data_IF_358685000943
#
_entry.id   IF_358685000943
#
_cell.length_a   1.000
_cell.length_b   1.000
_cell.length_c   1.000
_cell.angle_alpha   90.00
_cell.angle_beta   90.00
_cell.angle_gamma   90.00
#
_symmetry.space_group_name_H-M   'P 1'
#
loop_
_entity.id
_entity.type
_entity.pdbx_description
1 polymer ?
#
# COMPACT_ATOMS: atom_id res chain seq x y z
N UNK A 1 -21.33 72.39 -23.69
CA UNK A 1 -21.27 71.42 -23.24
C UNK A 1 -20.98 69.95 -23.58
N UNK A 2 -19.44 69.27 -23.23
CA UNK A 2 -19.49 68.36 -24.05
C UNK A 2 -19.35 67.30 -23.02
N UNK A 3 -20.11 66.27 -23.06
CA UNK A 3 -20.46 65.44 -21.97
C UNK A 3 -19.31 64.14 -22.44
N UNK A 4 -18.33 63.76 -20.99
CA UNK A 4 -17.35 63.15 -21.11
C UNK A 4 -18.20 61.70 -20.77
N UNK A 5 -18.43 60.68 -21.66
CA UNK A 5 -18.20 59.79 -21.31
C UNK A 5 -17.46 58.18 -20.69
N UNK A 6 -17.65 58.48 -19.27
CA UNK A 6 -16.42 57.14 -19.27
C UNK A 6 -16.79 55.89 -19.03
N UNK A 7 -16.21 55.19 -20.03
CA UNK A 7 -16.15 54.06 -20.17
C UNK A 7 -15.32 53.08 -19.04
N UNK A 8 -15.82 52.26 -18.36
CA UNK A 8 -15.65 51.60 -17.27
C UNK A 8 -15.19 50.04 -17.99
N UNK A 9 -14.13 49.67 -18.29
CA UNK A 9 -13.69 48.55 -18.30
C UNK A 9 -13.72 47.64 -16.97
N UNK A 10 -14.53 46.75 -16.78
CA UNK A 10 -14.63 45.89 -15.85
C UNK A 10 -14.33 44.27 -16.19
N UNK A 11 -12.59 44.51 -15.59
CA UNK A 11 -11.61 43.43 -16.31
C UNK A 11 -12.10 42.25 -15.28
N UNK A 12 -12.71 41.54 -15.93
CA UNK A 12 -12.89 39.90 -15.12
C UNK A 12 -11.90 38.99 -15.20
N UNK A 13 -10.93 38.67 -14.27
CA UNK A 13 -9.81 37.84 -14.02
C UNK A 13 -10.25 36.53 -14.13
N UNK A 14 -10.76 36.01 -14.66
CA UNK A 14 -11.06 34.77 -15.35
C UNK A 14 -10.01 33.89 -14.70
N UNK A 15 -9.91 33.84 -13.47
CA UNK A 15 -8.57 32.83 -12.44
C UNK A 15 -9.04 31.30 -13.37
N UNK A 16 -8.26 30.90 -14.48
CA UNK A 16 -8.42 29.72 -14.89
C UNK A 16 -7.49 28.87 -13.50
N UNK A 17 -9.00 28.23 -12.80
CA UNK A 17 -8.71 27.27 -11.80
C UNK A 17 -7.89 25.66 -12.43
N UNK A 18 -6.45 25.97 -12.80
CA UNK A 18 -6.26 24.34 -12.88
C UNK A 18 -7.17 23.22 -12.34
N UNK A 19 -7.33 22.57 -12.81
CA UNK A 19 -8.04 21.02 -12.09
C UNK A 19 -6.86 20.29 -11.20
N UNK A 20 -6.27 20.42 -9.93
CA UNK A 20 -5.70 19.91 -9.09
C UNK A 20 -5.66 18.56 -9.31
N UNK A 21 -4.60 17.59 -9.81
CA UNK A 21 -5.09 16.36 -9.75
C UNK A 21 -3.79 15.32 -8.72
N UNK A 22 -3.89 14.06 -8.49
CA UNK A 22 -2.81 13.47 -7.76
C UNK A 22 -3.27 11.76 -8.54
N UNK A 23 -2.18 11.39 -9.09
CA UNK A 23 -1.88 10.58 -9.63
C UNK A 23 -1.42 9.25 -8.66
N UNK A 24 -2.45 8.10 -8.52
CA UNK A 24 -1.99 6.88 -7.44
C UNK A 24 -1.32 5.76 -8.65
N UNK A 25 -0.47 5.12 -8.11
CA UNK A 25 -0.08 3.72 -8.71
C UNK A 25 -0.06 2.50 -8.06
N UNK A 26 -1.04 2.03 -8.32
CA UNK A 26 -1.20 0.28 -7.41
C UNK A 26 0.25 -0.60 -8.26
N UNK A 27 0.90 -1.28 -7.60
CA UNK A 27 1.24 -2.44 -8.19
C UNK A 27 0.87 -3.34 -7.16
N UNK A 28 0.89 -5.07 -7.76
CA UNK A 28 0.13 -5.98 -7.10
C UNK A 28 1.98 -6.59 -5.91
N UNK A 29 1.86 -7.84 -6.00
CA UNK A 29 2.77 -8.25 -4.93
C UNK A 29 4.14 -8.32 -5.15
N UNK A 30 5.02 -7.95 -4.27
CA UNK A 30 6.42 -7.36 -4.17
C UNK A 30 7.01 -8.60 -3.33
N UNK A 31 7.35 -9.36 -4.54
CA UNK A 31 7.22 -11.05 -3.89
C UNK A 31 9.06 -11.60 -4.22
N UNK A 32 9.39 -12.43 -4.02
CA UNK A 32 10.78 -13.27 -4.52
C UNK A 32 10.32 -14.73 -4.43
N UNK A 33 11.10 -15.27 -5.23
CA UNK A 33 11.31 -16.51 -4.72
C UNK A 33 12.86 -17.02 -5.12
N UNK A 34 13.45 -18.44 -4.73
CA UNK A 34 14.51 -18.42 -4.44
C UNK A 34 15.26 -18.16 -5.34
N UNK A 35 15.14 -17.90 -6.78
CA UNK A 35 15.78 -18.22 -7.86
C UNK A 35 16.26 -16.33 -7.96
N UNK A 36 15.75 -15.29 -7.55
CA UNK A 36 15.52 -14.06 -7.40
C UNK A 36 16.42 -13.75 -6.22
N UNK A 37 16.45 -14.42 -5.60
CA UNK A 37 17.51 -14.57 -4.24
C UNK A 37 18.76 -14.95 -4.56
N UNK A 38 18.62 -15.85 -5.34
CA UNK A 38 20.47 -16.59 -5.71
C UNK A 38 21.00 -15.37 -6.93
N UNK A 39 19.63 -14.63 -7.93
CA UNK A 39 20.48 -13.68 -8.62
C UNK A 39 20.72 -12.64 -8.32
N UNK A 40 19.98 -12.37 -7.28
CA UNK A 40 20.81 -11.18 -6.34
C UNK A 40 22.04 -10.64 -5.42
N UNK A 41 22.32 -11.98 -5.62
CA UNK A 41 23.38 -12.52 -4.53
C UNK A 41 24.94 -11.81 -5.32
N UNK A 42 25.49 -11.18 -4.91
CA UNK A 42 27.16 -10.34 -5.42
C UNK A 42 28.37 -11.75 -4.55
N UNK A 43 28.89 -11.24 -5.78
CA UNK A 43 30.54 -12.03 -5.56
C UNK A 43 31.09 -11.84 -3.78
N UNK A 44 31.00 -11.05 -3.43
CA UNK A 44 31.20 -10.36 -1.71
C UNK A 44 30.11 -11.12 -0.66
N UNK A 45 29.29 -11.65 -1.40
CA UNK A 45 27.94 -12.26 -0.59
C UNK A 45 26.79 -11.47 -0.07
N UNK A 46 26.98 -10.20 -0.46
CA UNK A 46 25.47 -9.33 -0.17
C UNK A 46 24.34 -9.56 -1.36
N UNK A 47 23.70 -9.04 -1.84
CA UNK A 47 22.94 -9.20 -1.93
C UNK A 47 22.31 -7.21 -3.12
N UNK A 48 22.35 -7.50 -4.30
CA UNK A 48 21.76 -6.20 -4.90
C UNK A 48 20.22 -6.35 -6.07
N UNK A 49 19.18 -5.71 -5.68
CA UNK A 49 18.13 -6.05 -6.67
C UNK A 49 17.54 -4.99 -6.95
N UNK A 50 18.81 -3.85 -7.42
CA UNK A 50 18.17 -2.49 -8.23
C UNK A 50 17.87 -3.06 -9.90
N UNK A 51 18.36 -3.92 -10.41
CA UNK A 51 18.37 -4.77 -11.94
C UNK A 51 16.73 -5.05 -12.03
N UNK A 52 16.61 -5.67 -10.42
CA UNK A 52 15.12 -6.06 -10.51
C UNK A 52 13.65 -5.09 -10.99
N UNK A 53 14.17 -3.58 -10.54
CA UNK A 53 13.22 -2.71 -10.90
C UNK A 53 13.64 -1.46 -12.05
N UNK A 54 14.33 -1.99 -12.57
CA UNK A 54 15.45 -1.02 -13.91
C UNK A 54 14.55 -0.27 -14.53
N UNK A 55 13.91 -1.42 -15.57
CA UNK A 55 12.55 -1.47 -16.39
C UNK A 55 11.47 -0.66 -16.02
N UNK A 56 10.99 -0.76 -14.97
CA UNK A 56 10.09 -0.46 -14.24
C UNK A 56 10.08 0.92 -13.26
N UNK A 57 11.21 1.51 -13.00
CA UNK A 57 11.69 2.42 -12.08
C UNK A 57 11.06 4.47 -12.54
N UNK A 58 11.35 3.97 -13.83
CA UNK A 58 10.76 5.14 -14.31
C UNK A 58 9.23 5.73 -14.21
N UNK A 59 8.69 4.55 -14.55
CA UNK A 59 6.24 4.39 -14.13
C UNK A 59 6.63 4.47 -12.83
N UNK A 60 6.97 3.69 -12.27
CA UNK A 60 6.64 4.32 -10.45
C UNK A 60 7.05 5.26 -10.12
N UNK A 61 7.98 6.10 -10.25
CA UNK A 61 8.60 7.36 -9.79
C UNK A 61 7.08 8.42 -10.69
N UNK A 62 7.32 8.45 -11.87
CA UNK A 62 5.86 9.41 -12.15
C UNK A 62 4.72 9.70 -11.92
N UNK A 63 4.42 8.66 -10.37
CA UNK A 63 3.10 8.70 -9.71
C UNK A 63 3.36 9.42 -8.95
N UNK A 64 2.28 10.53 -8.35
CA UNK A 64 2.32 10.97 -6.88
C UNK A 64 2.77 10.48 -5.81
N UNK A 65 2.02 9.41 -5.57
CA UNK A 65 1.90 8.23 -4.66
C UNK A 65 2.21 6.96 -5.27
N UNK A 66 2.90 5.73 -5.40
CA UNK A 66 3.22 4.64 -5.86
C UNK A 66 2.99 3.48 -4.60
N UNK A 67 1.98 2.47 -4.25
CA UNK A 67 1.47 1.74 -3.56
C UNK A 67 1.72 0.47 -4.08
N UNK A 68 2.76 -0.82 -3.35
CA UNK A 68 2.85 -1.91 -3.27
C UNK A 68 2.77 -2.69 -2.22
N UNK A 69 1.78 -3.82 -2.87
CA UNK A 69 2.08 -4.80 -1.65
C UNK A 69 3.04 -5.93 -1.90
N UNK A 70 3.97 -6.05 -0.09
CA UNK A 70 5.00 -6.36 0.11
C UNK A 70 4.83 -7.89 0.71
N UNK A 71 4.95 -8.90 -0.43
CA UNK A 71 4.07 -9.55 0.07
C UNK A 71 5.37 -10.77 0.25
N UNK A 72 6.42 -10.46 1.40
CA UNK A 72 7.23 -11.45 1.85
C UNK A 72 7.21 -11.02 3.40
N UNK A 73 8.39 -11.60 4.45
CA UNK A 73 8.79 -11.04 5.35
C UNK A 73 10.14 -10.84 5.34
N UNK A 74 10.77 -9.45 6.29
CA UNK A 74 12.04 -9.47 6.29
C UNK A 74 12.32 -9.89 7.69
N UNK A 75 12.35 -11.30 7.62
CA UNK A 75 12.64 -12.30 8.93
C UNK A 75 13.75 -12.37 9.06
N UNK A 76 14.44 -11.92 7.98
CA UNK A 76 16.37 -11.87 8.61
C UNK A 76 16.35 -13.49 7.98
N UNK A 77 17.86 -14.27 7.87
CA UNK A 77 18.82 -15.24 7.70
C UNK A 77 17.95 -16.24 8.55
N UNK A 78 17.60 -17.72 7.91
CA UNK A 78 18.36 -17.90 6.71
C UNK A 78 17.21 -17.29 5.52
N UNK A 79 17.86 -16.96 4.56
CA UNK A 79 16.53 -15.83 3.42
C UNK A 79 15.99 -17.12 2.57
N UNK A 80 14.66 -16.95 2.63
CA UNK A 80 14.70 -17.77 1.64
C UNK A 80 13.30 -17.65 0.64
N UNK A 81 12.77 -18.43 -0.39
CA UNK A 81 11.15 -18.52 -1.57
C UNK A 81 10.48 -18.99 -1.07
N UNK A 82 9.67 -19.78 -1.84
CA UNK A 82 8.64 -20.35 -1.08
C UNK A 82 8.89 -21.62 -0.58
N UNK A 83 8.13 -22.35 0.50
CA UNK A 83 6.86 -21.34 0.86
C UNK A 83 6.34 -20.59 2.17
N UNK A 84 7.79 -20.74 2.52
CA UNK A 84 7.68 -19.64 3.97
C UNK A 84 8.90 -18.28 3.27
N UNK A 85 8.23 -16.99 2.53
CA UNK A 85 9.89 -16.48 2.36
C UNK A 85 10.11 -15.45 3.66
N UNK A 86 11.05 -15.24 3.25
CA UNK A 86 12.28 -14.52 4.11
C UNK A 86 13.36 -13.35 3.35
N UNK A 87 12.84 -12.78 2.88
CA UNK A 87 13.84 -11.59 1.81
C UNK A 87 15.19 -10.91 2.38
N UNK A 88 16.05 -10.63 2.07
CA UNK A 88 17.19 -9.53 2.25
C UNK A 88 16.77 -8.35 2.96
N UNK A 89 17.27 -7.66 3.71
CA UNK A 89 16.71 -6.44 3.53
C UNK A 89 17.41 -5.39 2.63
N UNK A 90 18.25 -5.85 1.80
CA UNK A 90 18.67 -4.73 0.62
C UNK A 90 17.39 -4.95 -0.54
N UNK A 91 16.50 -6.24 -0.06
CA UNK A 91 15.18 -6.08 -1.06
C UNK A 91 14.15 -4.74 -0.84
N UNK A 92 14.89 -4.72 0.01
CA UNK A 92 13.37 -3.15 0.34
C UNK A 92 14.32 -2.02 0.36
N UNK A 93 15.32 -2.07 0.81
CA UNK A 93 16.11 -1.00 -0.03
C UNK A 93 15.61 -0.55 -1.61
N UNK A 94 15.42 -1.88 -2.54
CA UNK A 94 15.23 -1.77 -3.54
C UNK A 94 13.85 -1.32 -4.07
N UNK A 95 12.94 -1.72 -3.38
CA UNK A 95 11.96 -0.98 -3.49
C UNK A 95 11.78 0.04 -3.31
N UNK A 96 12.21 0.77 -2.14
CA UNK A 96 12.74 2.41 -1.82
C UNK A 96 13.19 3.25 -2.90
N UNK A 97 14.28 2.84 -3.37
CA UNK A 97 15.23 3.46 -4.67
C UNK A 97 13.94 3.47 -5.57
N UNK A 98 12.94 2.55 -6.21
CA UNK A 98 12.14 2.55 -6.82
C UNK A 98 11.44 3.56 -6.90
N UNK A 99 11.17 4.12 -6.14
CA UNK A 99 9.93 4.89 -5.49
C UNK A 99 8.53 4.85 -5.11
N UNK A 100 8.86 3.68 -4.33
CA UNK A 100 7.54 3.16 -3.56
C UNK A 100 7.66 3.95 -2.15
N UNK A 101 6.46 4.66 -2.31
CA UNK A 101 5.88 5.60 -1.04
C UNK A 101 4.94 5.14 -0.24
N UNK A 102 4.09 3.84 -0.24
CA UNK A 102 3.36 3.08 0.55
C UNK A 102 3.68 1.77 0.31
N UNK A 103 3.72 0.97 1.33
CA UNK A 103 3.73 -0.58 1.56
C UNK A 103 2.32 -1.42 1.64
N UNK A 104 1.61 -2.22 1.48
CA UNK A 104 0.26 -2.94 2.27
C UNK A 104 1.30 -3.99 2.79
N UNK A 105 0.84 -4.22 3.43
CA UNK A 105 1.67 -5.28 4.50
C UNK A 105 0.40 -6.57 4.91
N UNK A 106 -1.25 -6.69 5.15
CA UNK A 106 -1.65 -7.57 5.19
C UNK A 106 -1.71 -8.52 3.87
N UNK A 107 -1.52 -9.39 3.58
CA UNK A 107 -1.37 -10.62 2.12
C UNK A 107 -1.03 -12.02 3.52
N UNK A 108 -1.18 -13.04 2.71
CA UNK A 108 -1.18 -14.51 2.82
C UNK A 108 0.58 -15.24 3.53
N UNK A 109 1.67 -13.81 3.14
CA UNK A 109 2.51 -14.34 3.60
C UNK A 109 3.32 -13.29 4.21
N UNK A 110 2.11 -12.77 5.37
CA UNK A 110 2.92 -11.35 6.27
C UNK A 110 3.16 -12.38 7.66
N UNK A 111 3.28 -14.01 7.90
CA UNK A 111 3.21 -14.44 9.08
C UNK A 111 4.42 -15.61 8.76
N UNK A 112 4.81 -15.79 7.36
CA UNK A 112 5.77 -16.57 6.61
C UNK A 112 7.04 -16.75 7.89
N UNK A 113 7.43 -15.99 8.72
CA UNK A 113 8.52 -16.20 10.13
C UNK A 113 7.67 -15.86 10.87
N UNK A 114 6.63 -16.02 11.16
CA UNK A 114 5.44 -15.81 12.48
C UNK A 114 5.96 -14.55 13.20
N UNK A 115 5.43 -13.99 14.24
CA UNK A 115 5.36 -13.17 15.08
C UNK A 115 6.95 -12.10 15.50
N UNK A 116 8.04 -12.74 15.22
CA UNK A 116 9.17 -12.46 14.88
C UNK A 116 9.50 -11.58 13.99
N UNK A 117 9.05 -12.29 12.45
CA UNK A 117 9.40 -12.24 11.31
C UNK A 117 8.45 -10.98 11.22
N UNK A 118 7.07 -10.72 11.67
CA UNK A 118 5.92 -9.66 11.36
C UNK A 118 7.31 -8.47 12.07
N UNK A 119 6.87 -8.57 13.28
CA UNK A 119 7.62 -7.23 13.99
C UNK A 119 8.85 -6.88 13.51
N UNK A 120 9.66 -7.86 12.61
CA UNK A 120 10.75 -7.64 12.03
C UNK A 120 11.05 -6.74 10.85
N UNK A 121 9.88 -7.19 10.16
CA UNK A 121 9.19 -6.76 9.23
C UNK A 121 9.16 -5.38 9.51
N UNK A 122 8.11 -4.88 10.07
CA UNK A 122 7.40 -3.76 10.41
C UNK A 122 8.69 -2.76 10.74
N UNK A 123 9.60 -3.19 11.78
CA UNK A 123 10.50 -2.61 12.26
C UNK A 123 11.93 -1.84 10.98
N UNK A 124 11.53 -3.25 9.62
CA UNK A 124 12.75 -2.94 8.81
C UNK A 124 11.85 -1.43 7.91
N UNK A 125 10.58 -1.59 7.51
CA UNK A 125 9.75 -0.75 7.20
C UNK A 125 9.90 0.93 7.95
N UNK A 126 9.67 0.89 8.98
CA UNK A 126 9.75 2.24 9.70
C UNK A 126 11.46 2.66 9.98
N UNK A 127 12.20 2.20 9.73
CA UNK A 127 13.80 2.13 9.67
C UNK A 127 14.02 2.73 8.13
N UNK A 128 13.23 2.90 7.19
CA UNK A 128 13.05 3.30 6.00
C UNK A 128 11.95 4.38 5.84
N UNK A 129 11.56 5.03 7.12
CA UNK A 129 10.14 5.69 6.90
C UNK A 129 9.13 5.56 5.85
N UNK A 130 8.92 4.57 5.44
CA UNK A 130 7.96 4.41 4.44
C UNK A 130 6.62 3.68 5.44
N UNK A 131 5.23 4.42 4.97
CA UNK A 131 4.23 4.33 5.64
C UNK A 131 3.60 2.95 4.83
N UNK A 132 3.33 2.26 6.02
CA UNK A 132 3.04 1.09 5.61
C UNK A 132 1.04 0.93 6.52
N UNK A 133 0.55 -0.01 5.46
CA UNK A 133 -0.79 -0.54 6.24
C UNK A 133 -0.91 -2.28 6.16
N UNK A 134 -1.84 -2.76 7.14
CA UNK A 134 -2.32 -4.30 7.33
C UNK A 134 -1.72 -4.97 8.25
N UNK A 135 -0.81 -4.56 8.79
CA UNK A 135 -0.32 -5.31 10.17
C UNK A 135 0.77 -4.36 11.09
N UNK A 136 0.18 -5.16 12.57
CA UNK A 136 0.78 -4.38 13.72
C UNK A 136 1.15 -5.01 14.75
N UNK A 137 1.92 -4.56 15.65
CA UNK A 137 2.83 -5.56 16.56
C UNK A 137 1.72 -5.39 17.57
N UNK A 138 0.23 -4.62 17.79
CA UNK A 138 -0.45 -4.24 18.97
C UNK A 138 -1.43 -3.45 18.51
N UNK A 139 -2.71 -3.42 19.16
CA UNK A 139 -4.02 -2.76 19.04
C UNK A 139 -3.61 -1.44 19.30
N UNK A 140 -2.67 -1.12 20.24
CA UNK A 140 -2.61 0.55 20.57
C UNK A 140 -1.82 1.19 19.09
N UNK A 141 -0.76 0.80 18.31
CA UNK A 141 -0.18 0.55 17.70
C UNK A 141 -1.11 0.95 15.86
N UNK A 142 -1.98 -0.25 16.23
CA UNK A 142 -2.94 0.05 14.86
C UNK A 142 -3.91 1.17 14.77
N UNK A 143 -4.40 1.21 16.10
CA UNK A 143 -5.25 2.39 16.24
C UNK A 143 -4.27 3.76 16.15
N UNK A 144 -3.26 4.32 16.58
CA UNK A 144 -2.62 5.15 16.09
C UNK A 144 -2.33 5.66 14.72
N UNK A 145 -1.83 4.47 13.63
CA UNK A 145 -1.57 4.29 12.04
C UNK A 145 -2.71 3.84 11.70
N UNK A 146 -4.06 3.06 11.98
CA UNK A 146 -5.07 2.85 10.53
C UNK A 146 -6.62 3.71 11.11
N UNK A 147 -7.24 4.43 10.17
CA UNK A 147 -6.31 4.20 8.94
C UNK A 147 -5.27 4.88 8.44
N UNK A 148 -4.34 4.21 7.46
CA UNK A 148 -3.51 5.22 6.94
C UNK A 148 -4.06 6.57 6.09
N UNK A 149 -3.93 7.68 6.02
CA UNK A 149 -3.84 8.54 5.81
C UNK A 149 -2.44 9.33 4.89
N UNK A 150 -2.29 9.76 3.41
CA UNK A 150 -1.12 9.87 3.14
C UNK A 150 -1.56 11.48 2.22
N UNK A 151 -1.26 12.17 2.65
CA UNK A 151 -1.35 13.77 2.46
C UNK A 151 -0.18 14.49 1.06
N UNK A 152 -0.95 14.43 0.31
CA UNK A 152 0.22 15.25 -1.21
C UNK A 152 -0.36 15.94 -2.15
N UNK A 153 0.14 17.39 -2.37
CA UNK A 153 -0.57 17.82 -3.45
C UNK A 153 -2.07 18.25 -2.89
N UNK A 154 -2.06 18.30 -1.50
CA UNK A 154 -3.74 19.11 -1.43
C UNK A 154 -4.74 18.32 -0.56
N UNK A 155 -4.62 17.10 -1.31
CA UNK A 155 -5.18 15.94 -1.31
C UNK A 155 -5.09 15.12 -0.03
N UNK A 156 -6.08 14.47 0.58
CA UNK A 156 -6.17 13.21 1.38
C UNK A 156 -6.46 12.04 1.59
N UNK A 157 -5.67 10.83 0.85
CA UNK A 157 -6.73 9.79 1.15
C UNK A 157 -6.09 8.84 1.66
N UNK A 158 -6.77 8.12 2.06
CA UNK A 158 -7.19 7.09 2.84
C UNK A 158 -7.01 5.91 2.53
N UNK A 159 -6.10 5.05 3.06
CA UNK A 159 -5.68 3.35 2.50
C UNK A 159 -5.89 2.80 3.55
N UNK A 160 -6.75 1.77 3.31
CA UNK A 160 -7.48 0.59 4.03
C UNK A 160 -6.84 -0.80 3.23
N UNK A 161 -6.21 -1.45 4.28
CA UNK A 161 -5.37 -2.54 3.55
C UNK A 161 -6.10 -4.00 4.58
N UNK A 162 -6.66 -5.41 3.61
CA UNK A 162 -6.76 -6.39 4.26
C UNK A 162 -6.10 -8.15 3.33
N UNK A 163 -6.30 -8.79 4.12
CA UNK A 163 -6.03 -10.28 3.51
C UNK A 163 -6.98 -11.02 3.70
N UNK A 164 -7.55 -12.08 2.81
CA UNK A 164 -8.27 -13.40 3.04
C UNK A 164 -7.74 -14.04 4.50
N UNK A 165 -6.46 -14.13 4.10
CA UNK A 165 -5.68 -15.31 5.40
C UNK A 165 -4.06 -15.33 5.65
N UNK A 166 -4.07 -15.97 6.36
CA UNK A 166 -2.34 -15.92 6.74
C UNK A 166 -1.60 -17.86 6.36
N UNK A 167 -2.17 -18.45 5.39
CA UNK A 167 -1.72 -19.82 4.62
C UNK A 167 -1.85 -20.69 6.41
N UNK A 168 -2.86 -20.30 7.04
CA UNK A 168 -3.46 -21.39 8.31
C UNK A 168 -2.79 -21.05 9.32
N UNK A 169 -1.17 -19.98 9.15
CA UNK A 169 -0.67 -19.60 10.45
C UNK A 169 -1.63 -18.69 11.92
N UNK A 170 -1.36 -18.95 12.46
CA UNK A 170 -2.42 -17.68 13.33
C UNK A 170 -1.54 -17.02 14.02
N UNK A 171 -2.04 -15.74 14.04
CA UNK A 171 -1.44 -14.66 14.57
C UNK A 171 -1.39 -14.40 15.86
N UNK A 172 -0.09 -14.62 16.30
CA UNK A 172 -0.11 -14.65 17.62
C UNK A 172 -0.11 -12.85 18.61
N UNK A 173 -1.14 -13.26 19.69
CA UNK A 173 -0.94 -12.00 20.20
C UNK A 173 0.37 -11.19 21.30
N UNK A 174 0.64 -9.94 21.31
CA UNK A 174 -0.56 -9.04 20.46
C UNK A 174 -0.53 -8.80 18.72
N UNK A 175 -0.30 -9.38 18.40
CA UNK A 175 0.34 -8.61 17.61
C UNK A 175 -1.26 -8.89 16.21
N UNK A 176 -1.48 -7.98 15.58
CA UNK A 176 -2.67 -7.80 14.18
C UNK A 176 -2.50 -7.73 13.20
N UNK A 177 -3.12 -8.97 12.18
CA UNK A 177 -3.98 -8.67 10.68
C UNK A 177 -4.58 -8.25 10.33
N UNK A 178 -4.54 -7.42 9.87
CA UNK A 178 -6.17 -7.15 8.95
C UNK A 178 -6.22 -7.82 8.02
N UNK A 179 -7.54 -8.97 8.52
CA UNK A 179 -8.49 -9.62 8.10
C UNK A 179 -9.74 -9.34 7.34
N UNK A 180 -10.35 -9.76 6.02
CA UNK A 180 -11.34 -9.39 5.33
C UNK A 180 -12.54 -9.61 6.62
N UNK A 181 -13.31 -8.77 6.90
CA UNK A 181 -14.51 -9.07 8.09
C UNK A 181 -15.58 -7.96 7.66
N UNK A 182 -16.34 -7.86 7.21
CA UNK A 182 -17.48 -6.64 6.98
C UNK A 182 -17.58 -5.39 8.17
N UNK A 183 -17.48 -6.26 9.21
CA UNK A 183 -17.72 -5.52 10.79
C UNK A 183 -16.59 -4.81 10.54
N UNK A 184 -15.51 -5.30 10.73
CA UNK A 184 -14.06 -4.51 11.06
C UNK A 184 -13.80 -3.68 9.62
N UNK A 185 -14.07 -3.77 8.46
CA UNK A 185 -13.99 -3.00 7.42
C UNK A 185 -14.72 -1.75 7.77
N UNK A 186 -16.33 -1.92 7.65
CA UNK A 186 -16.98 -1.13 8.63
C UNK A 186 -16.74 0.29 9.10
N UNK A 187 -16.23 -0.55 10.39
CA UNK A 187 -15.81 0.66 11.48
C UNK A 187 -14.44 1.32 10.78
N UNK A 188 -13.51 0.09 9.92
CA UNK A 188 -12.55 1.18 9.82
C UNK A 188 -13.27 2.23 8.50
N UNK A 189 -13.49 2.26 7.77
CA UNK A 189 -14.19 3.07 6.67
C UNK A 189 -15.14 4.51 7.50
N UNK A 190 -15.98 4.00 8.48
CA UNK A 190 -16.41 4.77 9.30
C UNK A 190 -14.91 5.86 9.75
N UNK A 191 -14.11 5.13 10.28
CA UNK A 191 -13.10 6.08 10.82
C UNK A 191 -12.60 6.80 10.03
N UNK A 192 -12.44 6.53 9.17
CA UNK A 192 -11.60 7.41 7.94
C UNK A 192 -12.50 8.45 7.28
N UNK A 193 -13.76 8.62 7.22
CA UNK A 193 -14.73 9.23 7.03
C UNK A 193 -14.82 10.24 8.05
N UNK A 194 -14.39 10.12 9.29
CA UNK A 194 -14.31 10.95 9.87
C UNK A 194 -13.60 12.16 10.02
N UNK A 195 -12.56 11.44 9.24
CA UNK A 195 -11.78 12.79 8.99
C UNK A 195 -11.58 13.52 7.88
N UNK A 196 -12.68 13.07 6.55
CA UNK A 196 -13.09 12.89 5.38
C UNK A 196 -11.71 13.27 4.55
N UNK A 197 -11.37 12.44 4.13
CA UNK A 197 -10.70 12.27 3.09
C UNK A 197 -11.39 12.55 1.46
N UNK A 198 -10.44 13.18 0.85
CA UNK A 198 -11.09 13.27 -0.56
C UNK A 198 -11.35 12.13 -1.30
N UNK A 199 -10.56 10.49 -0.78
CA UNK A 199 -10.54 9.69 -1.26
C UNK A 199 -10.58 8.11 -0.44
N UNK A 200 -11.23 7.23 -0.12
CA UNK A 200 -10.83 6.41 0.88
C UNK A 200 -10.76 4.98 -0.16
N UNK A 201 -9.41 4.43 -0.47
CA UNK A 201 -9.00 3.23 -1.33
C UNK A 201 -8.95 1.95 -0.40
N UNK A 202 -9.38 0.87 -0.55
CA UNK A 202 -9.40 -0.49 0.17
C UNK A 202 -8.81 -1.51 -0.75
N UNK A 203 -7.16 -1.89 -0.54
CA UNK A 203 -6.48 -2.48 -1.05
C UNK A 203 -6.78 -4.00 -0.72
N UNK A 204 -7.54 -4.92 -1.24
CA UNK A 204 -7.56 -6.28 -1.07
C UNK A 204 -6.80 -7.34 -1.56
N UNK A 205 -6.01 -8.27 -0.36
CA UNK A 205 -5.48 -9.07 -0.50
C UNK A 205 -6.29 -10.35 -0.70
N UNK A 206 -6.35 -11.02 -1.99
CA UNK A 206 -7.96 -12.15 -2.04
C UNK A 206 -7.61 -12.71 -3.38
N UNK A 207 -9.12 -13.85 -3.63
CA UNK A 207 -9.05 -14.68 -4.56
C UNK A 207 -8.18 -15.53 -4.75
N UNK A 208 -8.67 -16.42 -5.59
CA UNK A 208 -8.13 -17.76 -6.06
C UNK A 208 -6.92 -17.82 -6.76
N UNK A 209 -5.76 -18.39 -6.82
CA UNK A 209 -4.75 -18.38 -7.63
C UNK A 209 -4.87 -18.86 -8.92
N UNK A 210 -4.42 -18.50 -9.99
CA UNK A 210 -4.14 -18.93 -10.93
C UNK A 210 -5.47 -18.73 -12.15
N UNK A 211 -6.44 -17.90 -11.34
CA UNK A 211 -7.99 -17.73 -11.66
C UNK A 211 -7.64 -16.14 -12.26
N UNK A 212 -8.20 -16.18 -13.80
CA UNK A 212 -8.12 -14.94 -14.60
C UNK A 212 -9.06 -13.83 -14.65
N UNK A 213 -10.43 -14.30 -13.87
CA UNK A 213 -11.66 -13.45 -13.50
C UNK A 213 -12.08 -13.76 -12.14
N UNK A 214 -12.78 -12.61 -11.11
CA UNK A 214 -12.95 -12.39 -10.08
C UNK A 214 -13.87 -13.79 -9.86
N UNK A 215 -14.12 -14.57 -8.61
CA UNK A 215 -15.07 -15.02 -7.97
C UNK A 215 -16.44 -14.10 -7.89
N UNK A 216 -16.97 -15.10 -6.93
CA UNK A 216 -18.57 -14.26 -6.63
C UNK A 216 -18.32 -13.67 -5.25
N UNK A 217 -17.60 -14.13 -4.28
CA UNK A 217 -17.45 -13.47 -3.41
C UNK A 217 -16.32 -12.25 -3.37
N UNK A 218 -15.43 -11.98 -4.00
CA UNK A 218 -14.88 -10.68 -4.32
C UNK A 218 -16.14 -9.78 -4.98
N UNK A 219 -16.64 -10.21 -6.26
CA UNK A 219 -17.53 -9.17 -6.61
C UNK A 219 -18.63 -8.94 -5.75
N UNK A 220 -19.52 -9.78 -5.12
CA UNK A 220 -20.20 -9.18 -3.84
C UNK A 220 -19.71 -8.04 -3.01
N UNK A 221 -17.95 -8.53 -2.36
CA UNK A 221 -17.51 -7.43 -1.56
C UNK A 221 -16.72 -6.36 -2.47
N UNK A 222 -16.46 -6.54 -3.15
CA UNK A 222 -16.01 -5.03 -4.25
C UNK A 222 -17.66 -4.03 -4.04
N UNK A 223 -18.91 -4.76 -4.35
CA UNK A 223 -20.17 -4.17 -5.00
C UNK A 223 -20.35 -3.42 -3.17
N UNK A 224 -20.33 -4.06 -2.35
CA UNK A 224 -20.39 -3.44 -1.43
C UNK A 224 -19.87 -2.39 -0.40
N UNK A 225 -18.14 -2.40 -0.69
CA UNK A 225 -17.20 -1.69 -0.42
C UNK A 225 -17.59 -0.08 -1.68
N UNK A 226 -17.81 -0.10 -2.40
CA UNK A 226 -18.31 0.83 -3.46
C UNK A 226 -19.71 1.67 -2.75
N UNK A 227 -20.93 0.63 -2.11
CA UNK A 227 -21.51 1.32 -1.66
C UNK A 227 -21.35 1.81 -0.05
N UNK A 228 -20.40 1.70 0.66
CA UNK A 228 -19.88 2.38 1.53
C UNK A 228 -18.75 3.61 1.07
N UNK A 229 -19.08 3.61 0.37
CA UNK A 229 -17.68 4.93 -0.45
C UNK A 229 -16.66 4.54 -0.47
N UNK A 230 -16.07 3.05 -0.57
CA UNK A 230 -14.40 3.32 -0.42
C UNK A 230 -14.58 2.62 -2.18
N UNK A 231 -13.37 3.30 -2.96
CA UNK A 231 -12.80 2.70 -4.05
C UNK A 231 -11.61 1.48 -3.59
N UNK A 232 -11.27 0.63 -4.76
CA UNK A 232 -11.08 -0.88 -4.44
C UNK A 232 -9.82 -0.31 -5.32
N UNK A 233 -8.74 -1.35 -4.87
CA UNK A 233 -7.35 -1.64 -5.44
C UNK A 233 -7.35 -3.31 -5.20
N UNK A 234 -6.85 -4.19 -5.84
CA UNK A 234 -6.84 -5.78 -5.56
C UNK A 234 -5.54 -6.27 -6.62
#
# INVERSE_FOLDING_TARGET
MKALISFIFLLYSVTLSSQERITLLFVGDLMQHRAQIDAARTSDGKYDYSPCFSLVKEEISRADIAIGNLEVTLGGKPYQGYPTFSAPDEYLQAIKDAGFDVLLTANNHCLDRGKTGLERTITQIESFSIPYAGTYRNAIERKQLYPLFIRKKGFCIAILNYTYGTNGIKVSAPNIVNYIDKKTILKDIHSAQAVRPDAIIACMHWGEEYQSLPNREQCELADWLLKQGALMSS
#
